data_IF_564259648503
#
_entry.id   IF_564259648503
#
_cell.length_a   1.000
_cell.length_b   1.000
_cell.length_c   1.000
_cell.angle_alpha   90.00
_cell.angle_beta   90.00
_cell.angle_gamma   90.00
#
_symmetry.space_group_name_H-M   'P 1'
#
loop_
_entity.id
_entity.type
_entity.pdbx_description
1 polymer ?
#
# COMPACT_ATOMS: atom_id res chain seq x y z
N UNK A 1 -11.34 -5.18 15.11
CA UNK A 1 -10.97 -3.54 13.98
C UNK A 1 -11.10 -4.29 12.88
N UNK A 2 -11.87 -4.00 11.90
CA UNK A 2 -11.99 -4.64 10.20
C UNK A 2 -10.40 -4.68 9.32
N UNK A 3 -10.26 -2.91 9.65
CA UNK A 3 -9.18 -2.48 9.19
C UNK A 3 -7.72 -3.25 10.00
N UNK A 4 -7.82 -3.61 11.16
CA UNK A 4 -6.38 -4.33 12.24
C UNK A 4 -6.23 -5.36 11.52
N UNK A 5 -7.74 -6.13 11.64
CA UNK A 5 -7.47 -7.86 11.23
C UNK A 5 -7.04 -6.99 9.22
N UNK A 6 -7.60 -6.98 8.48
CA UNK A 6 -7.34 -6.63 7.19
C UNK A 6 -5.57 -6.58 7.19
N UNK A 7 -5.17 -5.39 7.75
CA UNK A 7 -3.49 -5.20 8.07
C UNK A 7 -2.61 -6.30 8.57
N UNK A 8 -3.18 -6.81 9.51
CA UNK A 8 -2.54 -8.47 9.59
C UNK A 8 -2.58 -9.11 9.19
N UNK A 9 -3.55 -9.27 7.58
CA UNK A 9 -3.16 -10.49 7.09
C UNK A 9 -2.81 -10.11 5.62
N UNK A 10 -2.62 -8.43 5.55
CA UNK A 10 -0.87 -8.04 4.80
C UNK A 10 -0.03 -8.52 5.18
N UNK A 11 0.25 -8.24 6.43
CA UNK A 11 1.28 -8.72 6.91
C UNK A 11 2.10 -9.82 7.10
N UNK A 12 0.85 -11.35 7.10
CA UNK A 12 0.78 -12.26 7.04
C UNK A 12 1.25 -12.87 5.74
N UNK A 13 0.42 -12.23 4.98
CA UNK A 13 1.25 -12.63 3.24
C UNK A 13 2.11 -12.17 2.71
N UNK A 14 2.66 -10.82 3.37
CA UNK A 14 4.10 -10.27 3.20
C UNK A 14 5.17 -11.16 3.95
N UNK A 15 4.93 -12.18 5.13
CA UNK A 15 5.54 -13.04 5.60
C UNK A 15 5.75 -14.25 5.05
N UNK A 16 4.90 -14.67 3.89
CA UNK A 16 4.73 -15.63 3.46
C UNK A 16 5.39 -15.16 2.29
N UNK A 17 5.47 -14.81 1.56
CA UNK A 17 6.24 -14.18 0.37
C UNK A 17 7.74 -14.05 0.69
N UNK A 18 8.32 -13.32 1.72
CA UNK A 18 9.35 -13.35 2.12
C UNK A 18 9.93 -14.49 2.48
N UNK A 19 9.01 -15.63 3.17
CA UNK A 19 9.98 -17.01 3.64
C UNK A 19 9.56 -17.37 1.88
N UNK A 20 9.39 -17.54 1.16
CA UNK A 20 9.11 -18.48 -0.18
C UNK A 20 10.25 -17.70 -1.12
N UNK A 21 10.26 -16.38 -1.13
CA UNK A 21 11.59 -16.17 -1.63
C UNK A 21 13.04 -16.01 -1.09
N UNK A 22 12.95 -16.44 0.22
CA UNK A 22 13.91 -17.02 0.52
C UNK A 22 14.71 -18.15 0.80
N UNK A 23 13.40 -19.47 0.39
CA UNK A 23 13.48 -20.79 -0.08
C UNK A 23 14.19 -20.95 -1.55
N UNK A 24 13.26 -19.79 -2.71
CA UNK A 24 13.75 -19.89 -4.00
C UNK A 24 15.66 -19.33 -4.11
N UNK A 25 15.66 -18.36 -2.83
CA UNK A 25 17.31 -17.96 -2.89
C UNK A 25 18.31 -19.03 -2.06
N UNK A 26 17.91 -19.56 -1.37
CA UNK A 26 18.40 -21.13 -0.73
C UNK A 26 18.91 -21.62 -2.04
N UNK A 27 17.60 -22.06 -2.50
CA UNK A 27 17.41 -23.23 -3.83
C UNK A 27 18.28 -23.22 -4.64
N UNK A 28 18.71 -21.96 -5.38
CA UNK A 28 19.09 -21.37 -6.07
C UNK A 28 20.88 -21.04 -5.84
N UNK A 29 21.29 -20.76 -4.59
CA UNK A 29 22.12 -21.25 -4.05
C UNK A 29 22.57 -22.33 -3.89
N UNK A 30 22.32 -23.45 -3.41
CA UNK A 30 22.45 -24.65 -3.54
C UNK A 30 22.97 -25.24 -4.91
N UNK A 31 22.13 -25.16 -5.35
CA UNK A 31 22.21 -25.74 -7.32
C UNK A 31 23.55 -24.83 -7.79
N UNK A 32 24.07 -23.57 -7.20
CA UNK A 32 25.08 -23.02 -7.38
C UNK A 32 26.26 -23.81 -7.13
N UNK A 33 26.19 -24.53 -6.35
CA UNK A 33 26.94 -25.13 -5.92
C UNK A 33 28.04 -26.39 -6.56
N UNK A 34 26.80 -27.24 -7.40
CA UNK A 34 27.00 -28.29 -7.53
C UNK A 34 26.84 -28.46 -9.39
N UNK A 35 26.58 -27.41 -9.55
CA UNK A 35 26.52 -27.31 -11.39
C UNK A 35 27.91 -26.51 -11.97
N UNK A 36 28.12 -27.11 -13.35
CA UNK A 36 29.15 -26.64 -14.39
C UNK A 36 29.09 -25.16 -14.80
N UNK A 37 30.11 -24.98 -14.98
CA UNK A 37 30.60 -23.45 -15.99
C UNK A 37 29.54 -23.17 -16.80
N UNK A 38 28.65 -23.58 -17.13
CA UNK A 38 27.95 -22.73 -18.35
C UNK A 38 26.20 -22.38 -17.79
N UNK A 39 26.14 -22.56 -17.00
CA UNK A 39 24.74 -21.91 -16.38
C UNK A 39 24.67 -20.79 -14.99
N UNK A 40 25.86 -20.85 -14.86
CA UNK A 40 26.56 -19.47 -13.67
C UNK A 40 25.67 -18.78 -14.01
N UNK A 41 26.14 -17.78 -15.14
CA UNK A 41 25.46 -16.47 -15.33
C UNK A 41 23.91 -16.16 -15.13
N UNK A 42 23.01 -17.51 -15.51
CA UNK A 42 21.60 -17.47 -15.60
C UNK A 42 21.55 -17.78 -13.92
N UNK A 43 22.01 -18.29 -13.10
CA UNK A 43 21.94 -18.68 -11.59
C UNK A 43 22.19 -17.15 -10.81
N UNK A 44 23.15 -16.34 -10.77
CA UNK A 44 23.56 -15.24 -10.50
C UNK A 44 22.34 -14.43 -10.96
N UNK A 45 21.97 -13.93 -11.81
CA UNK A 45 21.13 -13.45 -12.42
C UNK A 45 19.50 -14.00 -11.38
N UNK A 46 18.93 -14.87 -11.30
CA UNK A 46 18.07 -15.31 -10.72
C UNK A 46 18.26 -15.20 -9.10
N UNK A 47 19.80 -15.10 -8.38
CA UNK A 47 19.83 -15.13 -7.36
C UNK A 47 20.08 -13.90 -6.63
N UNK A 48 20.55 -12.91 -7.65
CA UNK A 48 20.18 -11.26 -7.28
C UNK A 48 18.76 -10.98 -7.78
N UNK A 49 18.07 -11.21 -8.80
CA UNK A 49 16.48 -11.28 -8.40
C UNK A 49 16.03 -11.36 -7.15
N UNK A 50 15.96 -12.29 -6.57
CA UNK A 50 15.76 -12.81 -4.85
C UNK A 50 16.49 -11.80 -4.06
N UNK A 51 17.51 -11.77 -3.80
CA UNK A 51 18.21 -10.90 -3.10
C UNK A 51 17.58 -9.51 -3.08
N UNK A 52 17.26 -8.92 -4.69
CA UNK A 52 16.70 -7.27 -4.52
C UNK A 52 15.29 -7.80 -4.34
N UNK A 53 14.35 -8.69 -4.76
CA UNK A 53 12.35 -8.80 -3.60
C UNK A 53 13.06 -8.86 -2.39
N UNK A 54 13.83 -9.67 -2.17
CA UNK A 54 14.13 -9.91 -0.22
C UNK A 54 13.78 -8.28 0.46
N UNK A 55 15.22 -8.01 -0.55
CA UNK A 55 15.55 -6.40 0.37
C UNK A 55 14.11 -5.15 0.14
N UNK A 56 13.36 -5.85 -1.27
CA UNK A 56 11.84 -4.60 -1.09
C UNK A 56 10.76 -5.08 -0.01
N UNK A 57 10.62 -6.36 0.11
CA UNK A 57 9.95 -6.88 1.20
C UNK A 57 10.42 -6.42 2.67
N UNK A 58 11.68 -6.32 2.82
CA UNK A 58 11.84 -5.90 4.61
C UNK A 58 11.74 -4.61 3.95
N UNK A 59 12.21 -3.70 3.50
CA UNK A 59 12.20 -2.51 3.67
C UNK A 59 10.68 -1.93 4.23
N UNK A 60 9.44 -2.79 3.35
CA UNK A 60 8.45 -2.14 3.82
C UNK A 60 7.42 -2.54 4.61
N UNK A 61 8.36 -3.28 5.71
CA UNK A 61 8.04 -3.59 6.88
C UNK A 61 7.51 -3.07 7.76
N UNK A 62 8.26 -1.96 8.21
CA UNK A 62 7.46 -0.63 9.02
C UNK A 62 6.31 0.08 8.45
N UNK A 63 5.51 0.41 7.17
CA UNK A 63 5.23 1.34 6.66
C UNK A 63 4.39 0.54 5.37
N UNK A 64 3.78 -0.50 5.46
CA UNK A 64 3.41 -1.63 4.29
C UNK A 64 2.06 -0.48 3.77
N UNK A 65 1.28 -0.62 4.24
CA UNK A 65 0.06 -0.06 4.09
C UNK A 65 -0.38 1.69 4.58
N UNK A 66 -0.90 2.46 3.86
CA UNK A 66 -1.48 3.61 4.20
C UNK A 66 -2.66 4.35 4.07
N UNK A 67 -3.09 3.47 3.14
CA UNK A 67 -4.59 4.33 2.60
C UNK A 67 -5.51 3.03 1.90
N UNK A 68 -6.67 3.80 2.29
CA UNK A 68 -8.47 2.78 1.92
C UNK A 68 -8.50 3.99 1.15
N UNK A 69 -9.15 3.33 -0.14
CA UNK A 69 -10.33 4.07 -0.79
C UNK A 69 -11.62 3.13 -1.20
N UNK A 70 -12.45 4.02 -0.92
CA UNK A 70 -14.11 3.06 -0.64
C UNK A 70 -14.45 3.80 -2.35
N UNK A 71 -14.89 3.41 -3.18
CA UNK A 71 -15.30 3.97 -4.18
C UNK A 71 -16.23 3.67 -5.49
N UNK A 72 -17.08 4.01 -5.85
CA UNK A 72 -18.13 3.63 -6.94
C UNK A 72 -17.44 3.78 -8.21
N UNK A 73 -17.80 2.50 -9.23
CA UNK A 73 -17.41 2.58 -10.07
C UNK A 73 -18.16 1.73 -10.96
N UNK A 74 -18.97 2.14 -12.17
CA UNK A 74 -20.24 1.53 -13.10
C UNK A 74 -21.00 0.96 -11.90
N UNK A 75 -21.72 1.85 -11.06
CA UNK A 75 -22.66 1.50 -10.13
C UNK A 75 -22.16 0.14 -9.11
N UNK A 76 -20.81 -0.53 -9.39
CA UNK A 76 -20.74 -1.41 -7.97
C UNK A 76 -19.41 -0.41 -6.86
N UNK A 77 -19.83 -0.83 -5.63
CA UNK A 77 -18.89 -0.23 -4.69
C UNK A 77 -17.39 -1.27 -4.67
N UNK A 78 -16.19 -0.51 -4.80
CA UNK A 78 -15.28 -1.12 -4.83
C UNK A 78 -14.27 -0.39 -3.81
N UNK A 79 -13.74 -1.27 -2.98
CA UNK A 79 -12.52 -1.01 -1.90
C UNK A 79 -11.36 -1.43 -2.55
N UNK A 80 -10.14 -0.23 -2.53
CA UNK A 80 -8.69 -0.66 -2.19
C UNK A 80 -8.19 0.07 -1.53
N UNK A 81 -6.76 -1.22 -1.07
CA UNK A 81 -5.91 -0.92 -0.04
C UNK A 81 -4.82 0.00 -0.64
N UNK A 82 -4.03 0.36 -0.34
CA UNK A 82 -2.91 1.76 -0.89
C UNK A 82 -1.60 1.62 0.06
N UNK A 83 -0.62 1.24 -0.47
CA UNK A 83 0.70 0.96 0.62
C UNK A 83 1.91 0.98 -0.54
N UNK A 84 3.17 0.64 0.12
CA UNK A 84 4.79 0.65 -0.99
C UNK A 84 4.66 -0.26 -1.61
N UNK A 85 3.99 -1.18 -1.77
CA UNK A 85 4.11 -2.63 -2.28
C UNK A 85 3.27 -2.99 -2.77
N UNK A 86 2.89 -3.74 -4.26
CA UNK A 86 2.23 -4.36 -4.59
C UNK A 86 1.69 -5.94 -4.02
N UNK A 87 0.71 -6.26 -3.04
CA UNK A 87 0.92 -7.72 -2.74
C UNK A 87 -0.60 -8.53 -3.42
N UNK A 88 -0.30 -9.37 -3.46
CA UNK A 88 -2.03 -10.52 -4.38
C UNK A 88 -1.91 -11.40 -3.38
N UNK A 89 -3.37 -12.39 -3.49
CA UNK A 89 -3.52 -13.44 -2.34
C UNK A 89 -3.03 -14.81 -3.35
N UNK A 90 -2.64 -15.78 -3.25
CA UNK A 90 -2.44 -17.07 -3.86
C UNK A 90 -3.33 -17.13 -4.80
N UNK A 91 -4.79 -16.93 -5.28
CA UNK A 91 -5.27 -17.04 -6.31
C UNK A 91 -5.30 -15.69 -7.11
N UNK A 92 -4.29 -14.68 -6.82
CA UNK A 92 -3.80 -13.44 -7.44
C UNK A 92 -4.84 -12.35 -7.40
N UNK A 93 -5.77 -12.31 -6.32
CA UNK A 93 -6.33 -10.75 -6.15
C UNK A 93 -5.54 -10.20 -5.68
N UNK A 94 -6.07 -8.82 -5.99
CA UNK A 94 -5.06 -7.78 -5.29
C UNK A 94 -5.48 -7.16 -4.06
N UNK A 95 -4.74 -7.70 -3.14
CA UNK A 95 -4.79 -7.48 -1.65
C UNK A 95 -4.57 -5.49 -1.26
N UNK A 96 -3.44 -5.74 -2.04
CA UNK A 96 -2.91 -3.79 -1.74
C UNK A 96 -1.97 -3.25 -3.10
N UNK A 97 -2.63 -2.58 -3.37
CA UNK A 97 -1.69 -1.59 -4.17
C UNK A 97 -0.92 -0.94 -4.37
N UNK A 98 0.25 -0.61 -5.24
CA UNK A 98 1.36 -0.21 -4.99
C UNK A 98 1.02 1.13 -4.90
N UNK A 99 1.46 2.20 -4.72
CA UNK A 99 0.93 3.59 -4.58
C UNK A 99 2.22 4.61 -5.75
N UNK A 100 2.41 3.55 -6.66
CA UNK A 100 2.83 4.27 -7.89
C UNK A 100 2.32 3.78 -9.33
N UNK A 101 1.28 2.40 -8.67
CA UNK A 101 0.30 2.76 -9.55
C UNK A 101 -0.66 3.38 -10.23
N UNK A 102 -0.90 3.60 -11.65
CA UNK A 102 -1.51 4.64 -12.25
C UNK A 102 -3.36 5.41 -11.52
N UNK A 103 -3.29 4.02 -10.96
CA UNK A 103 -4.80 3.38 -10.42
C UNK A 103 -4.49 4.15 -9.09
N UNK A 104 -3.58 4.13 -8.17
CA UNK A 104 -3.46 4.44 -6.75
C UNK A 104 -3.30 5.96 -7.05
N UNK A 105 -3.50 6.88 -8.33
CA UNK A 105 -2.97 7.95 -8.32
C UNK A 105 -4.43 8.70 -7.84
N UNK A 106 -5.45 8.14 -8.05
CA UNK A 106 -6.90 8.41 -7.39
C UNK A 106 -7.01 8.98 -5.87
N UNK A 107 -5.71 8.35 -5.43
CA UNK A 107 -5.76 8.13 -3.47
C UNK A 107 -5.75 9.56 -3.04
N UNK A 108 -4.83 10.26 -4.27
CA UNK A 108 -4.09 11.70 -3.97
C UNK A 108 -4.19 12.76 -4.77
N UNK A 109 -5.45 12.22 -5.60
CA UNK A 109 -5.54 13.65 -6.87
C UNK A 109 -6.88 13.73 -6.44
N UNK A 110 -7.85 13.11 -6.02
CA UNK A 110 -9.21 12.91 -5.86
C UNK A 110 -9.75 14.25 -4.73
N UNK A 111 -10.44 14.98 -5.06
CA UNK A 111 -10.56 16.29 -4.33
C UNK A 111 -12.50 16.15 -4.00
N UNK A 112 -13.28 16.59 -2.52
CA UNK A 112 -14.30 17.14 -2.83
C UNK A 112 -14.83 17.73 -3.80
N UNK A 113 -14.54 18.72 -4.85
CA UNK A 113 -14.78 19.24 -6.20
C UNK A 113 -14.76 18.31 -7.35
N UNK A 114 -13.72 17.30 -7.00
CA UNK A 114 -13.61 16.15 -8.16
C UNK A 114 -12.88 15.01 -7.66
N UNK A 115 -14.37 14.39 -6.95
CA UNK A 115 -14.58 12.92 -6.35
C UNK A 115 -13.81 11.81 -7.25
N UNK A 116 -13.59 11.48 -8.14
CA UNK A 116 -13.33 10.71 -9.47
C UNK A 116 -13.77 9.26 -9.05
N UNK A 117 -14.84 9.59 -8.33
CA UNK A 117 -15.81 7.86 -7.96
C UNK A 117 -15.29 7.71 -6.56
N UNK A 118 -14.78 8.19 -5.98
CA UNK A 118 -14.27 8.31 -4.07
C UNK A 118 -15.31 8.98 -3.32
N UNK A 119 -15.77 7.53 -2.98
CA UNK A 119 -17.03 7.95 -1.82
C UNK A 119 -16.16 8.21 0.04
N UNK A 120 -15.05 7.43 0.07
CA UNK A 120 -13.99 8.37 1.58
C UNK A 120 -12.80 7.33 1.11
N UNK A 121 -11.67 8.39 1.85
CA UNK A 121 -10.68 8.03 1.67
C UNK A 121 -10.23 7.55 2.73
N UNK A 122 -9.62 6.91 3.25
CA UNK A 122 -8.85 6.42 4.81
C UNK A 122 -7.38 6.57 4.85
N UNK A 123 -6.94 7.61 5.74
CA UNK A 123 -5.55 7.14 6.01
C UNK A 123 -5.43 6.37 7.07
N UNK A 124 -4.20 5.33 6.79
CA UNK A 124 -4.19 4.60 7.89
C UNK A 124 -2.80 5.15 8.60
N UNK A 125 -2.76 4.79 9.54
CA UNK A 125 -1.44 5.03 10.58
C UNK A 125 -1.29 4.16 11.32
N UNK A 126 0.18 3.31 10.84
CA UNK A 126 0.64 2.18 11.54
C UNK A 126 1.70 2.75 12.24
N UNK A 127 1.85 1.88 13.68
CA UNK A 127 3.27 1.59 14.44
C UNK A 127 3.98 0.63 14.30
N UNK A 128 4.64 0.27 13.36
CA UNK A 128 5.54 -1.13 13.15
C UNK A 128 4.05 -1.98 12.18
N UNK A 129 3.74 -3.14 12.72
CA UNK A 129 3.00 -3.58 12.03
C UNK A 129 1.01 -3.38 12.53
N UNK A 130 1.23 -2.23 13.64
CA UNK A 130 -0.25 -2.30 14.54
C UNK A 130 -1.14 -0.73 13.42
N UNK A 131 -1.81 -1.02 13.41
CA UNK A 131 -2.73 0.19 13.01
C UNK A 131 -2.75 0.77 14.37
N UNK A 132 -2.93 2.28 14.44
CA UNK A 132 -2.80 3.06 15.65
C UNK A 132 -3.77 4.06 15.40
N UNK A 133 -4.27 4.48 14.50
CA UNK A 133 -5.28 5.88 13.86
C UNK A 133 -5.75 5.34 12.74
N UNK A 134 -6.82 5.80 12.33
CA UNK A 134 -7.17 5.72 10.96
C UNK A 134 -7.98 7.91 11.01
N UNK A 135 -7.51 8.16 9.74
CA UNK A 135 -8.71 9.22 9.13
C UNK A 135 -8.90 9.38 8.01
N UNK A 136 -10.51 9.50 7.99
CA UNK A 136 -11.15 9.89 7.28
C UNK A 136 -11.63 11.12 6.38
N UNK A 137 -11.63 10.73 5.38
CA UNK A 137 -12.29 12.29 4.43
C UNK A 137 -13.16 11.41 3.28
N UNK A 138 -14.39 12.15 3.70
CA UNK A 138 -15.73 11.57 3.35
C UNK A 138 -16.23 12.48 1.99
N UNK A 139 -16.53 11.44 0.82
CA UNK A 139 -16.72 12.73 -0.36
C UNK A 139 -18.09 12.47 -0.54
N UNK A 140 -18.82 11.43 -0.47
CA UNK A 140 -20.24 11.07 -0.37
C UNK A 140 -20.69 11.37 0.93
N UNK A 141 -22.11 12.29 0.96
CA UNK A 141 -22.93 12.31 2.62
C UNK A 141 -23.77 11.26 2.65
N UNK A 142 -23.97 10.07 2.06
CA UNK A 142 -24.23 8.66 2.33
C UNK A 142 -23.17 7.82 3.46
N UNK A 143 -21.90 7.73 3.01
CA UNK A 143 -20.93 7.67 4.02
C UNK A 143 -20.49 8.02 5.60
N UNK A 144 -21.41 9.05 5.97
CA UNK A 144 -21.33 9.72 6.83
C UNK A 144 -21.95 9.00 7.80
N UNK A 145 -22.87 8.63 7.61
CA UNK A 145 -23.81 7.60 8.10
C UNK A 145 -23.27 6.04 9.18
N UNK A 146 -22.22 5.75 8.61
CA UNK A 146 -21.31 4.77 8.56
C UNK A 146 -20.22 4.62 9.46
N UNK A 147 -20.01 5.92 9.66
CA UNK A 147 -18.75 6.60 10.66
C UNK A 147 -19.06 6.59 11.87
N UNK A 148 -20.01 6.47 12.69
CA UNK A 148 -20.24 5.69 14.17
C UNK A 148 -20.00 6.98 14.99
N UNK A 149 -19.35 8.01 14.90
CA UNK A 149 -18.62 9.04 15.86
C UNK A 149 -18.98 10.38 15.72
N UNK A 150 -19.98 10.70 15.03
CA UNK A 150 -19.94 11.84 14.58
C UNK A 150 -21.16 12.79 14.74
N UNK A 151 -21.07 13.43 16.04
CA UNK A 151 -22.01 14.61 16.84
C UNK A 151 -21.65 15.79 15.87
N UNK A 152 -22.71 16.17 15.36
CA UNK A 152 -22.29 18.20 14.60
C UNK A 152 -22.06 17.97 13.00
N UNK A 153 -22.79 17.91 12.11
CA UNK A 153 -22.52 17.88 10.94
C UNK A 153 -22.09 18.84 10.24
N UNK A 154 -21.90 20.33 10.45
CA UNK A 154 -21.01 21.68 9.99
C UNK A 154 -19.63 21.93 10.77
N UNK A 155 -19.76 21.43 11.70
CA UNK A 155 -18.66 21.30 12.67
C UNK A 155 -17.56 20.61 12.14
N UNK A 156 -17.97 18.87 11.83
CA UNK A 156 -17.23 17.92 11.34
C UNK A 156 -16.69 18.48 10.27
N UNK A 157 -17.47 18.96 8.98
CA UNK A 157 -16.95 19.35 7.58
C UNK A 157 -15.92 20.66 7.66
N UNK A 158 -16.07 20.97 8.82
CA UNK A 158 -14.83 22.53 8.75
C UNK A 158 -13.30 22.05 9.16
N UNK A 159 -13.83 20.50 10.62
CA UNK A 159 -12.81 20.29 11.12
C UNK A 159 -12.35 19.36 9.48
N UNK A 160 -12.77 18.51 8.97
CA UNK A 160 -12.55 17.39 8.18
C UNK A 160 -11.49 18.56 6.79
N UNK A 161 -12.66 19.13 6.68
CA UNK A 161 -12.07 20.01 5.52
C UNK A 161 -10.26 20.90 6.26
N UNK A 162 -10.12 21.30 7.40
CA UNK A 162 -8.51 21.75 7.82
C UNK A 162 -7.84 20.82 8.07
N UNK A 163 -8.21 19.40 8.59
CA UNK A 163 -7.34 18.56 8.72
C UNK A 163 -7.08 18.17 7.54
N UNK A 164 -7.30 18.02 6.50
CA UNK A 164 -7.55 17.52 5.01
C UNK A 164 -6.22 18.02 4.27
N UNK A 165 -5.98 19.53 4.36
CA UNK A 165 -5.02 20.20 3.62
C UNK A 165 -3.51 20.13 4.22
N UNK A 166 -3.49 19.39 5.68
CA UNK A 166 -2.11 20.25 6.29
C UNK A 166 -1.97 18.25 5.96
N UNK A 167 -2.56 17.33 5.93
CA UNK A 167 -2.04 15.96 5.91
C UNK A 167 -1.88 15.54 4.63
N UNK A 168 -2.92 15.81 3.22
CA UNK A 168 -2.44 15.71 2.02
C UNK A 168 -1.09 16.32 1.36
N UNK A 169 -0.68 17.46 2.16
CA UNK A 169 0.39 17.98 1.18
C UNK A 169 1.62 16.79 2.63
N UNK A 170 1.93 16.14 3.31
CA UNK A 170 2.15 15.54 3.95
C UNK A 170 2.40 13.76 3.39
N UNK A 171 0.96 13.44 2.68
CA UNK A 171 1.58 12.27 1.60
C UNK A 171 2.18 12.70 1.07
N UNK A 172 1.63 13.74 -0.26
CA UNK A 172 2.23 14.31 -1.47
C UNK A 172 3.87 14.31 -1.00
N UNK A 173 3.65 15.30 0.01
CA UNK A 173 5.73 15.29 0.10
C UNK A 173 6.53 14.17 0.31
N UNK A 174 5.83 13.29 0.82
CA UNK A 174 6.53 12.12 1.45
C UNK A 174 6.25 11.07 0.20
N UNK A 175 5.35 11.19 -0.69
CA UNK A 175 5.31 10.69 -2.17
C UNK A 175 6.71 11.31 -2.87
N UNK A 176 6.83 12.51 -3.02
CA UNK A 176 7.93 12.99 -3.98
C UNK A 176 8.74 12.76 -3.59
N UNK A 177 9.20 12.67 -2.30
CA UNK A 177 10.73 12.34 -1.65
C UNK A 177 10.86 10.98 -1.76
N UNK A 178 10.12 10.00 -2.25
CA UNK A 178 9.95 8.77 -2.44
C UNK A 178 10.73 8.92 -4.30
N UNK A 179 10.06 9.25 -4.82
CA UNK A 179 10.08 9.25 -6.31
C UNK A 179 12.00 9.88 -6.48
N UNK A 180 11.66 11.20 -5.94
CA UNK A 180 13.36 11.78 -6.31
C UNK A 180 14.37 10.98 -5.29
N UNK A 181 14.08 9.92 -4.62
CA UNK A 181 15.27 9.24 -4.02
C UNK A 181 15.06 8.01 -5.16
N UNK A 182 14.27 7.43 -5.75
CA UNK A 182 14.38 6.59 -6.56
C UNK A 182 14.72 7.07 -7.85
N UNK A 183 14.81 8.34 -8.69
CA UNK A 183 15.03 9.12 -9.78
C UNK A 183 16.98 9.21 -9.29
N UNK A 184 17.45 9.19 -8.01
CA UNK A 184 18.67 9.82 -8.18
C UNK A 184 19.63 8.75 -7.72
N UNK A 185 18.86 7.53 -7.40
CA UNK A 185 19.35 5.77 -7.34
C UNK A 185 19.98 5.44 -8.56
N UNK A 186 19.15 5.81 -9.37
CA UNK A 186 19.34 5.09 -11.00
C UNK A 186 20.08 6.01 -11.91
N UNK A 187 20.65 7.11 -11.28
CA UNK A 187 22.03 7.89 -11.77
C UNK A 187 23.59 7.64 -11.43
#
# INVERSE_FOLDING_TARGET
NLERDYVSRLYSRLDTLRQETEQKLAQVRKNQAVGGHQNRSERDSFAAHYEDRLAQLNAVDARLAFGRLDMSRGGEDVTRYIGRLGITDEQQNRLLMDWRAPEAGTFYQATAFTPMGVRRRRHLMLEGRTVVNLEDEVFDPAMLQDSGELHGEGALLAALNQKRTGRMNDIVATIQAEQDAIIRSDL
#
